data_IF_129663895052
#
_entry.id   IF_129663895052
#
_cell.length_a   1.000
_cell.length_b   1.000
_cell.length_c   1.000
_cell.angle_alpha   90.00
_cell.angle_beta   90.00
_cell.angle_gamma   90.00
#
_symmetry.space_group_name_H-M   'P 1'
#
loop_
_entity.id
_entity.type
_entity.pdbx_description
1 polymer ?
#
# COMPACT_ATOMS: atom_id res chain seq x y z
N UNK A 1 10.30 -22.45 5.98
CA UNK A 1 10.65 -22.07 4.57
C UNK A 1 8.97 -21.56 4.30
N UNK A 2 8.62 -20.88 3.47
CA UNK A 2 7.65 -20.23 3.40
C UNK A 2 7.25 -20.08 1.57
N UNK A 3 6.03 -19.82 1.28
CA UNK A 3 5.53 -19.76 -0.11
C UNK A 3 5.44 -18.65 -0.29
N UNK A 4 4.41 -17.80 0.45
CA UNK A 4 4.28 -16.51 0.67
C UNK A 4 4.52 -15.67 1.82
N UNK A 5 4.71 -14.43 2.07
CA UNK A 5 4.43 -13.08 2.61
C UNK A 5 3.48 -12.30 2.00
N UNK A 6 2.54 -12.41 3.55
CA UNK A 6 2.06 -11.04 3.16
C UNK A 6 2.08 -9.98 4.13
N UNK A 7 2.40 -8.82 3.79
CA UNK A 7 2.62 -7.85 4.33
C UNK A 7 1.76 -7.02 4.88
N UNK A 8 0.44 -7.72 5.25
CA UNK A 8 -0.68 -6.96 5.42
C UNK A 8 -0.90 -5.88 6.91
N UNK A 9 -0.60 -6.09 7.73
CA UNK A 9 -0.90 -5.07 8.79
C UNK A 9 -0.57 -3.36 8.60
N UNK A 10 -1.40 -2.86 9.71
CA UNK A 10 -1.52 -1.34 9.22
C UNK A 10 -2.09 -0.53 9.98
N UNK A 11 -1.72 0.99 9.87
CA UNK A 11 -2.98 1.57 10.56
C UNK A 11 -2.61 2.84 9.43
N UNK A 12 -3.99 3.65 9.54
CA UNK A 12 -3.97 5.30 8.68
C UNK A 12 -4.75 6.01 9.79
N UNK A 13 -3.80 7.28 8.93
CA UNK A 13 -4.52 8.54 9.64
C UNK A 13 -4.11 8.99 11.18
N UNK A 14 -3.48 7.89 11.43
CA UNK A 14 -3.41 7.98 13.23
C UNK A 14 -2.96 9.59 13.49
N UNK A 15 -3.27 10.40 14.78
CA UNK A 15 -2.40 11.03 15.77
C UNK A 15 -0.63 10.81 15.23
N UNK A 16 -0.63 12.18 15.44
CA UNK A 16 0.75 12.14 15.71
C UNK A 16 1.26 11.53 17.08
N UNK A 17 2.13 10.93 16.50
CA UNK A 17 3.07 9.52 17.56
C UNK A 17 4.31 9.22 17.15
N UNK A 18 4.99 8.05 18.36
CA UNK A 18 5.84 7.29 17.50
C UNK A 18 5.85 6.18 18.32
N UNK A 19 6.57 5.34 17.20
CA UNK A 19 7.18 3.75 17.57
C UNK A 19 7.60 3.90 19.09
N UNK A 20 7.67 2.68 20.04
CA UNK A 20 9.08 2.67 20.63
C UNK A 20 9.94 2.68 20.47
N UNK A 21 10.65 2.14 18.81
CA UNK A 21 11.96 2.94 18.42
C UNK A 21 11.85 4.23 18.24
N UNK A 22 11.14 5.06 18.10
CA UNK A 22 11.07 6.84 17.80
C UNK A 22 10.57 6.80 16.27
N UNK A 23 9.97 6.17 15.67
CA UNK A 23 10.04 6.13 14.33
C UNK A 23 7.86 6.80 14.52
N UNK A 24 7.76 7.81 13.40
CA UNK A 24 6.74 8.48 13.36
C UNK A 24 5.63 6.92 13.35
N UNK A 25 4.40 7.05 14.02
CA UNK A 25 3.77 5.55 13.87
C UNK A 25 3.12 5.10 12.52
N UNK A 26 2.84 5.78 11.39
CA UNK A 26 2.36 5.16 10.09
C UNK A 26 3.38 4.89 9.34
N UNK A 27 4.58 5.08 9.28
CA UNK A 27 5.95 5.05 8.77
C UNK A 27 6.56 3.90 9.46
N UNK A 28 6.66 3.77 10.83
CA UNK A 28 7.37 2.89 11.52
C UNK A 28 6.32 1.40 11.34
N UNK A 29 5.16 1.59 11.61
CA UNK A 29 4.06 0.36 11.57
C UNK A 29 3.88 -0.09 9.83
N UNK A 30 3.24 0.70 9.47
CA UNK A 30 3.12 0.00 7.91
C UNK A 30 4.21 -0.55 6.93
N UNK A 31 5.40 0.46 7.13
CA UNK A 31 6.53 0.22 6.22
C UNK A 31 8.16 -0.11 7.24
N UNK A 32 8.56 0.38 8.32
CA UNK A 32 9.82 -0.19 8.69
C UNK A 32 9.51 -1.64 9.43
N UNK A 33 8.57 -1.84 9.99
CA UNK A 33 8.27 -2.85 10.77
C UNK A 33 7.79 -4.25 9.97
N UNK A 34 7.75 -4.11 8.29
CA UNK A 34 7.54 -4.98 7.11
C UNK A 34 9.16 -5.17 6.75
N UNK A 35 9.65 -3.90 6.52
CA UNK A 35 10.59 -3.83 5.81
C UNK A 35 11.92 -4.45 6.79
N UNK A 36 12.26 -4.51 7.75
CA UNK A 36 12.63 -5.40 9.15
C UNK A 36 12.32 -6.77 9.07
N UNK A 37 11.26 -7.21 9.51
CA UNK A 37 10.72 -8.85 9.64
C UNK A 37 11.04 -9.25 8.14
N UNK A 38 10.12 -8.52 6.71
CA UNK A 38 10.75 -9.46 5.75
C UNK A 38 12.13 -9.66 5.01
N UNK A 39 12.90 -8.50 5.33
CA UNK A 39 14.18 -9.06 4.72
C UNK A 39 15.22 -9.69 6.02
N UNK A 40 15.26 -10.04 7.20
CA UNK A 40 15.54 -11.00 7.65
C UNK A 40 14.96 -12.25 7.75
N UNK A 41 13.88 -12.63 7.40
CA UNK A 41 13.08 -13.77 7.04
C UNK A 41 12.89 -14.13 5.48
N UNK A 42 13.65 -13.32 4.46
CA UNK A 42 13.73 -13.39 3.05
C UNK A 42 13.67 -14.68 2.37
N UNK A 43 15.17 -15.06 3.47
CA UNK A 43 15.89 -16.95 3.14
C UNK A 43 15.11 -17.54 3.33
N UNK A 44 14.43 -17.68 3.95
CA UNK A 44 12.98 -18.77 3.93
C UNK A 44 12.20 -18.92 3.02
N UNK A 45 11.95 -17.66 1.91
CA UNK A 45 11.27 -18.06 0.94
C UNK A 45 12.04 -18.96 -0.05
N UNK A 46 11.46 -19.99 -0.33
CA UNK A 46 11.30 -21.04 -1.56
C UNK A 46 11.33 -20.50 -2.83
N UNK A 47 12.30 -21.02 -3.81
CA UNK A 47 12.32 -20.57 -5.17
C UNK A 47 11.07 -20.55 -5.88
N UNK A 48 9.84 -19.83 -6.57
CA UNK A 48 8.39 -19.70 -6.50
C UNK A 48 8.09 -18.79 -5.88
N UNK A 49 8.35 -18.58 -4.83
CA UNK A 49 8.13 -17.66 -3.42
C UNK A 49 7.78 -16.55 -3.61
N UNK A 50 6.43 -15.97 -3.22
CA UNK A 50 6.09 -14.69 -2.87
C UNK A 50 6.35 -13.42 -2.04
N UNK A 51 6.73 -12.39 -2.33
CA UNK A 51 6.06 -11.10 -0.73
C UNK A 51 5.22 -10.44 -1.69
N UNK A 52 3.87 -10.56 -1.21
CA UNK A 52 2.96 -9.68 -1.24
C UNK A 52 2.91 -7.94 0.00
N UNK A 53 2.92 -6.87 -0.55
CA UNK A 53 3.34 -6.07 0.20
C UNK A 53 1.72 -4.94 0.12
N UNK A 54 1.19 -4.67 0.88
CA UNK A 54 0.02 -3.94 1.20
C UNK A 54 0.54 -2.61 0.72
N UNK A 55 0.35 -2.17 -0.27
CA UNK A 55 0.17 -0.65 -0.39
C UNK A 55 -0.88 0.21 -0.88
N UNK A 56 -1.68 1.45 -1.08
CA UNK A 56 -2.78 1.76 -1.33
C UNK A 56 -3.02 2.74 -2.22
N UNK A 57 -3.26 2.95 -2.70
CA UNK A 57 -4.55 4.18 -3.65
C UNK A 57 -3.95 5.72 -2.95
N UNK A 58 -3.65 5.50 -1.25
CA UNK A 58 -3.02 6.58 -0.46
C UNK A 58 -1.36 6.73 -0.79
N UNK A 59 -0.80 6.15 -1.74
CA UNK A 59 0.73 6.80 -1.98
C UNK A 59 0.98 7.85 -2.98
N UNK A 60 -0.63 8.31 -3.06
CA UNK A 60 -0.86 9.34 -4.44
C UNK A 60 -0.38 10.59 -3.03
N UNK A 61 -1.03 10.44 -2.13
CA UNK A 61 -0.83 11.39 -1.16
C UNK A 61 0.65 12.05 -0.83
N UNK A 62 1.14 11.61 -0.76
CA UNK A 62 3.17 11.97 -0.66
C UNK A 62 3.88 10.67 -1.24
N UNK A 63 4.98 11.25 -1.90
CA UNK A 63 6.52 10.66 -1.50
C UNK A 63 7.09 10.28 -0.34
N UNK A 64 7.82 9.60 -0.68
CA UNK A 64 8.71 9.50 0.55
C UNK A 64 9.57 10.46 1.13
N UNK A 65 9.21 11.13 2.38
CA UNK A 65 10.46 12.33 2.63
C UNK A 65 11.57 11.74 3.59
N UNK A 66 12.61 11.57 3.09
CA UNK A 66 13.98 10.63 3.95
C UNK A 66 14.90 11.77 4.29
N UNK A 67 14.63 12.94 4.29
CA UNK A 67 15.15 14.03 5.04
C UNK A 67 14.49 14.15 6.63
N UNK A 68 13.33 13.88 6.07
CA UNK A 68 12.28 13.92 7.52
C UNK A 68 11.43 13.03 7.80
N UNK A 69 11.49 11.90 7.81
CA UNK A 69 10.45 10.52 7.77
C UNK A 69 9.55 11.01 9.35
N UNK A 70 9.97 11.63 10.27
CA UNK A 70 8.97 11.49 11.30
C UNK A 70 8.50 12.80 11.75
N UNK A 71 8.57 13.79 10.54
CA UNK A 71 7.75 15.11 10.98
C UNK A 71 8.33 15.84 11.70
N UNK A 72 10.18 15.56 12.42
CA UNK A 72 10.58 16.68 13.40
C UNK A 72 10.89 18.28 12.78
N UNK A 73 10.83 18.40 11.29
CA UNK A 73 10.51 19.61 10.54
C UNK A 73 9.08 20.13 9.92
N UNK A 74 8.90 19.33 9.51
CA UNK A 74 7.50 19.76 8.81
C UNK A 74 6.05 19.39 8.74
N UNK A 75 5.28 20.14 9.38
CA UNK A 75 4.13 19.86 10.31
C UNK A 75 3.30 18.57 9.50
N UNK A 76 3.26 18.05 10.83
CA UNK A 76 2.33 16.27 10.64
C UNK A 76 0.28 16.98 9.85
N UNK A 77 0.48 15.63 8.97
CA UNK A 77 -0.62 15.80 8.14
C UNK A 77 -0.68 14.48 8.02
N UNK A 78 -1.95 13.62 8.38
CA UNK A 78 -2.58 12.21 8.85
C UNK A 78 -2.01 11.62 7.52
N UNK A 79 -2.71 12.22 6.24
CA UNK A 79 -2.75 11.87 4.97
C UNK A 79 -1.72 11.62 4.04
N UNK A 80 -0.62 12.98 4.91
CA UNK A 80 0.46 12.75 3.89
C UNK A 80 1.41 11.58 4.47
N UNK A 81 1.31 11.63 5.81
CA UNK A 81 1.99 10.57 6.80
C UNK A 81 2.28 9.27 5.67
N UNK A 82 0.25 8.49 5.79
CA UNK A 82 0.13 7.35 5.62
C UNK A 82 0.64 7.07 3.63
N UNK A 83 0.51 8.48 3.06
CA UNK A 83 0.97 8.33 2.01
C UNK A 83 2.52 7.87 1.67
N UNK A 84 3.53 8.39 2.39
CA UNK A 84 4.69 8.28 2.74
C UNK A 84 5.02 6.78 2.80
N UNK A 85 4.20 6.63 4.28
CA UNK A 85 4.59 5.08 4.60
C UNK A 85 4.25 4.09 2.73
N UNK A 86 2.47 3.86 2.29
CA UNK A 86 2.32 3.69 1.75
C UNK A 86 2.95 3.49 0.01
N UNK A 87 4.01 5.00 -0.24
CA UNK A 87 4.91 4.91 -1.02
C UNK A 87 6.50 4.17 -0.91
N UNK A 88 6.66 4.04 0.42
CA UNK A 88 7.83 3.30 0.70
C UNK A 88 7.72 2.07 0.44
N UNK A 89 6.30 1.47 1.08
CA UNK A 89 5.72 0.09 0.55
C UNK A 89 6.16 -0.57 -0.83
N UNK A 90 6.24 0.40 -1.76
CA UNK A 90 5.94 0.24 -3.31
C UNK A 90 7.32 0.14 -4.19
N UNK A 91 8.23 1.00 -2.80
CA UNK A 91 9.80 1.42 -3.30
C UNK A 91 10.20 0.29 -2.86
N UNK A 92 9.92 -0.84 -1.32
CA UNK A 92 10.81 -1.73 -1.14
C UNK A 92 10.44 -2.79 -1.91
N UNK A 93 9.05 -2.63 -2.56
CA UNK A 93 8.62 -4.01 -3.46
C UNK A 93 9.71 -4.33 -4.73
N UNK A 94 9.76 -3.20 -5.47
CA UNK A 94 10.43 -2.84 -6.14
C UNK A 94 11.60 -3.10 -6.20
N UNK A 95 12.66 -3.02 -4.79
CA UNK A 95 13.63 -3.49 -4.49
C UNK A 95 13.88 -4.76 -4.20
N UNK A 96 12.97 -5.09 -3.36
CA UNK A 96 12.81 -6.40 -3.10
C UNK A 96 12.77 -7.26 -4.24
N UNK A 97 11.81 -7.04 -5.34
CA UNK A 97 11.69 -8.07 -6.41
C UNK A 97 12.98 -8.16 -7.21
N UNK A 98 13.22 -6.94 -7.53
CA UNK A 98 14.72 -6.76 -8.17
C UNK A 98 16.02 -7.24 -7.65
N UNK A 99 16.68 -7.63 -6.55
CA UNK A 99 17.16 -8.38 -5.18
C UNK A 99 17.31 -9.76 -5.14
N UNK A 100 15.83 -10.48 -5.58
CA UNK A 100 15.60 -11.69 -4.89
C UNK A 100 14.87 -11.97 -6.21
N UNK A 101 14.74 -12.41 -7.74
CA UNK A 101 14.13 -12.42 -8.78
C UNK A 101 15.31 -13.50 -9.37
N UNK A 102 16.49 -13.20 -9.04
CA UNK A 102 17.81 -14.22 -9.32
C UNK A 102 17.40 -15.55 -8.64
N UNK A 103 16.94 -15.55 -7.33
CA UNK A 103 16.75 -16.82 -6.89
C UNK A 103 14.98 -17.46 -6.82
N UNK A 104 14.84 -17.15 -8.22
CA UNK A 104 12.89 -17.47 -8.08
C UNK A 104 12.12 -16.62 -7.18
N UNK A 105 12.43 -15.64 -6.14
CA UNK A 105 11.15 -15.08 -5.35
C UNK A 105 11.12 -13.79 -6.28
N UNK A 106 9.95 -13.49 -5.96
CA UNK A 106 8.91 -12.34 -6.67
C UNK A 106 8.23 -11.36 -5.64
N UNK A 107 8.04 -10.33 -5.94
CA UNK A 107 7.37 -9.33 -5.14
C UNK A 107 6.09 -8.23 -5.90
N UNK A 108 5.33 -8.31 -5.27
CA UNK A 108 4.49 -7.28 -5.64
C UNK A 108 3.60 -6.35 -4.84
N UNK A 109 3.46 -5.05 -4.85
CA UNK A 109 2.54 -3.96 -4.06
C UNK A 109 1.32 -4.15 -4.68
N UNK A 110 0.29 -4.21 -3.28
CA UNK A 110 -0.87 -4.58 -3.61
C UNK A 110 -2.04 -3.52 -3.11
N UNK A 111 -2.59 -2.63 -3.46
CA UNK A 111 -4.22 -2.12 -3.17
C UNK A 111 -5.00 -2.84 -3.36
N UNK A 112 -5.67 -3.02 -2.02
CA UNK A 112 -6.81 -4.43 -1.75
C UNK A 112 -8.15 -3.28 -2.35
N UNK A 113 -7.98 -2.14 -2.52
CA UNK A 113 -9.59 -1.27 -2.80
C UNK A 113 -9.63 -0.53 -1.47
N UNK A 114 -10.79 0.28 -1.16
CA UNK A 114 -11.71 0.97 -0.19
C UNK A 114 -12.37 -0.38 0.33
N UNK A 115 -12.01 -0.33 1.60
CA UNK A 115 -13.42 -0.78 2.45
C UNK A 115 -13.43 -0.78 3.94
N UNK A 116 -14.68 -1.30 4.00
CA UNK A 116 -15.13 -0.35 5.65
C UNK A 116 -14.36 -1.63 6.75
N UNK A 117 -13.43 -0.92 7.46
CA UNK A 117 -12.90 -1.91 8.43
C UNK A 117 -12.51 -0.72 9.80
N UNK A 118 -11.77 -1.34 10.54
CA UNK A 118 -11.24 -0.69 11.77
C UNK A 118 -10.00 -0.11 11.32
N UNK A 119 -9.31 -0.19 10.21
CA UNK A 119 -8.29 0.80 9.42
C UNK A 119 -8.34 1.71 9.57
N UNK A 120 -9.70 2.95 9.44
CA UNK A 120 -10.88 4.02 9.16
C UNK A 120 -10.69 4.35 10.78
N UNK A 121 -10.83 3.98 11.60
CA UNK A 121 -11.08 4.17 12.89
C UNK A 121 -10.67 5.74 13.63
N UNK A 122 -9.62 6.38 12.94
CA UNK A 122 -9.48 7.37 12.91
C UNK A 122 -9.23 8.54 12.36
N UNK A 123 -10.35 8.24 11.37
CA UNK A 123 -10.64 9.36 10.28
C UNK A 123 -12.14 9.88 10.44
N UNK A 124 -12.50 10.99 10.89
CA UNK A 124 -14.07 11.52 11.13
C UNK A 124 -14.89 10.88 10.20
N UNK A 125 -16.32 10.46 10.29
CA UNK A 125 -17.17 10.09 9.21
C UNK A 125 -17.86 10.96 8.55
N UNK A 126 -17.56 12.30 8.79
CA UNK A 126 -17.97 13.32 7.38
C UNK A 126 -17.00 13.30 6.64
N UNK A 127 -15.58 13.20 7.04
CA UNK A 127 -14.48 13.55 6.34
C UNK A 127 -14.39 12.16 5.43
N UNK A 128 -14.84 10.99 5.81
CA UNK A 128 -14.61 9.85 4.69
C UNK A 128 -15.69 10.52 3.73
N UNK A 129 -17.20 10.59 4.15
CA UNK A 129 -17.83 10.81 3.47
C UNK A 129 -17.85 12.40 2.01
N UNK A 130 -17.39 13.08 2.72
CA UNK A 130 -16.89 14.33 1.92
C UNK A 130 -15.62 13.56 0.56
N UNK A 131 -14.74 12.78 0.60
CA UNK A 131 -13.84 11.96 -0.01
C UNK A 131 -14.64 11.06 -0.82
N UNK A 132 -15.45 10.20 -0.34
CA UNK A 132 -16.54 9.49 -1.29
C UNK A 132 -17.33 10.53 -2.26
N UNK A 133 -17.96 11.69 -1.59
CA UNK A 133 -18.96 12.42 -2.34
C UNK A 133 -17.51 13.05 -3.56
N UNK A 134 -16.68 13.55 -3.65
CA UNK A 134 -15.72 13.36 -4.39
C UNK A 134 -15.46 12.88 -5.65
N UNK A 135 -15.26 11.54 -5.17
CA UNK A 135 -14.94 10.58 -5.85
C UNK A 135 -16.08 10.20 -7.14
N UNK A 136 -17.29 10.43 -6.54
CA UNK A 136 -18.55 10.14 -7.08
C UNK A 136 -19.08 11.49 -8.12
N UNK A 137 -18.24 12.38 -7.91
CA UNK A 137 -18.35 13.55 -8.49
C UNK A 137 -17.15 13.24 -10.13
N UNK A 138 -16.59 12.85 -9.71
CA UNK A 138 -15.35 12.31 -10.47
C UNK A 138 -15.63 10.77 -11.51
N UNK A 139 -15.86 10.14 -11.23
CA UNK A 139 -17.05 9.07 -11.45
C UNK A 139 -18.04 9.63 -12.48
N UNK A 140 -18.92 10.10 -12.10
CA UNK A 140 -19.51 10.49 -12.72
C UNK A 140 -19.37 11.61 -13.99
N UNK A 141 -18.31 12.63 -13.96
CA UNK A 141 -17.76 12.96 -14.91
C UNK A 141 -17.21 12.12 -15.81
N UNK A 142 -16.64 11.32 -15.63
CA UNK A 142 -16.05 9.90 -16.58
C UNK A 142 -17.61 9.00 -16.96
N UNK A 143 -18.63 9.16 -16.63
CA UNK A 143 -19.90 8.14 -16.92
C UNK A 143 -19.88 7.02 -16.55
N UNK A 144 -19.04 6.64 -15.14
CA UNK A 144 -18.54 5.26 -14.22
C UNK A 144 -19.46 5.16 -13.07
N UNK A 145 -20.03 4.07 -12.75
CA UNK A 145 -20.97 3.99 -11.80
C UNK A 145 -20.36 4.40 -10.66
N UNK A 146 -21.14 4.84 -9.51
CA UNK A 146 -20.75 5.75 -8.17
C UNK A 146 -19.70 4.26 -7.57
N UNK A 147 -19.13 4.91 -6.35
CA UNK A 147 -18.04 4.25 -5.72
C UNK A 147 -18.75 3.57 -4.65
N UNK A 148 -18.30 2.28 -4.42
CA UNK A 148 -19.17 0.87 -3.60
C UNK A 148 -17.84 0.82 -2.48
N UNK A 149 -18.29 0.30 -1.60
CA UNK A 149 -16.97 -0.40 -0.73
C UNK A 149 -17.11 -1.80 -1.06
N UNK A 150 -15.63 -2.45 -1.00
CA UNK A 150 -15.55 -3.79 -1.16
C UNK A 150 -16.27 -4.20 -0.31
N UNK A 151 -15.83 -5.95 -0.16
CA UNK A 151 -16.45 -7.04 0.90
C UNK A 151 -15.05 -7.30 1.21
N UNK A 152 -14.89 -7.81 2.67
CA UNK A 152 -14.13 -8.39 3.02
C UNK A 152 -12.89 -8.90 2.04
N UNK A 153 -14.28 -10.31 1.62
CA UNK A 153 -13.44 -11.19 0.35
C UNK A 153 -12.89 -10.37 -1.00
N UNK A 154 -13.57 -9.82 -1.22
CA UNK A 154 -13.23 -8.94 -2.40
C UNK A 154 -12.14 -7.68 -2.17
N UNK A 155 -11.44 -7.49 -0.88
CA UNK A 155 -10.45 -6.99 -0.77
C UNK A 155 -9.21 -7.73 -0.81
N UNK A 156 -9.14 -8.90 -0.20
CA UNK A 156 -8.27 -10.45 0.10
C UNK A 156 -7.91 -10.58 -1.76
N UNK A 157 -8.89 -10.69 -2.62
CA UNK A 157 -8.62 -11.16 -3.57
C UNK A 157 -7.46 -10.57 -4.65
N UNK A 158 -7.39 -9.44 -4.35
CA UNK A 158 -5.53 -8.81 -5.13
C UNK A 158 -4.62 -9.55 -4.32
N UNK A 159 -4.99 -9.38 -3.21
CA UNK A 159 -3.44 -10.18 -2.46
C UNK A 159 -3.08 -11.74 -3.05
N UNK A 160 -4.61 -12.62 -2.85
CA UNK A 160 -4.64 -13.58 -3.12
C UNK A 160 -4.63 -14.20 -4.64
N UNK A 161 -4.86 -13.41 -5.76
CA UNK A 161 -4.51 -13.73 -7.33
C UNK A 161 -2.56 -13.07 -7.54
N UNK A 162 -2.57 -12.15 -6.45
CA UNK A 162 -1.10 -12.07 -6.82
C UNK A 162 -0.35 -12.61 -5.87
N UNK A 163 -0.67 -13.51 -5.07
CA UNK A 163 0.39 -14.22 -4.18
C UNK A 163 0.52 -15.93 -4.76
N UNK A 164 -0.75 -16.16 -5.50
CA UNK A 164 -1.08 -17.53 -5.73
C UNK A 164 -1.66 -17.88 -7.57
N UNK A 165 -1.94 -16.58 -8.05
CA UNK A 165 -2.81 -16.95 -9.29
C UNK A 165 -1.90 -16.65 -10.48
N UNK A 166 -1.56 -15.10 -10.44
CA UNK A 166 -0.78 -14.56 -11.39
C UNK A 166 0.45 -15.31 -11.59
N UNK A 167 0.84 -14.90 -12.68
CA UNK A 167 2.51 -15.77 -13.28
C UNK A 167 3.52 -14.83 -12.12
N UNK A 168 4.28 -15.23 -12.16
CA UNK A 168 5.57 -14.63 -11.27
C UNK A 168 6.09 -13.30 -12.03
N UNK A 169 6.50 -13.57 -13.14
CA UNK A 169 6.63 -12.79 -14.63
C UNK A 169 5.32 -11.66 -14.30
N UNK A 170 4.63 -11.27 -14.42
CA UNK A 170 3.21 -10.56 -14.45
C UNK A 170 3.45 -9.52 -13.22
N UNK A 171 3.40 -9.81 -12.42
CA UNK A 171 3.42 -9.09 -11.27
C UNK A 171 4.61 -8.64 -10.46
N UNK A 172 6.04 -9.30 -10.97
CA UNK A 172 7.19 -9.19 -10.50
C UNK A 172 7.37 -7.83 -10.48
N UNK A 173 7.63 -7.06 -9.59
CA UNK A 173 8.45 -5.39 -9.11
C UNK A 173 6.77 -4.33 -9.82
N UNK A 174 5.89 -5.03 -9.52
CA UNK A 174 4.84 -4.53 -10.25
C UNK A 174 3.56 -4.08 -9.00
N UNK A 175 3.05 -2.70 -9.35
CA UNK A 175 1.91 -2.33 -8.32
C UNK A 175 0.15 -3.00 -9.06
N UNK A 176 -0.36 -3.30 -7.95
CA UNK A 176 -1.66 -4.21 -8.46
C UNK A 176 -2.58 -3.68 -8.22
N UNK A 177 -3.66 -3.68 -8.39
CA UNK A 177 -4.75 -3.37 -7.92
C UNK A 177 -6.23 -4.53 -9.05
N UNK A 178 -7.06 -4.46 -8.15
CA UNK A 178 -8.45 -5.25 -9.11
C UNK A 178 -8.13 -6.84 -9.50
N UNK A 179 -7.13 -7.10 -9.11
CA UNK A 179 -6.73 -8.45 -9.62
C UNK A 179 -5.91 -8.79 -11.11
N UNK A 180 -5.17 -7.23 -11.45
CA UNK A 180 -4.67 -6.94 -12.75
C UNK A 180 -3.52 -5.99 -12.11
N UNK A 181 -2.18 -5.93 -12.86
CA UNK A 181 -1.31 -5.00 -12.58
C UNK A 181 -1.47 -3.55 -13.18
N UNK A 182 -1.57 -2.75 -12.37
CA UNK A 182 -1.94 -1.27 -12.40
C UNK A 182 -1.14 -0.41 -13.54
N UNK A 183 -2.21 -0.05 -14.08
CA UNK A 183 -1.44 1.31 -15.25
C UNK A 183 -0.37 2.14 -14.76
N UNK A 184 0.86 2.71 -15.33
CA UNK A 184 1.80 3.84 -15.06
C UNK A 184 0.95 4.94 -16.09
N UNK A 185 0.85 5.86 -15.13
CA UNK A 185 0.27 7.08 -15.29
C UNK A 185 1.74 7.96 -15.97
N UNK A 186 1.51 8.75 -16.97
CA UNK A 186 3.10 9.34 -17.07
C UNK A 186 2.84 10.71 -16.38
N UNK A 187 1.47 11.51 -15.98
CA UNK A 187 1.76 12.59 -15.35
C UNK A 187 1.72 12.21 -13.70
N UNK A 188 2.39 13.31 -12.95
CA UNK A 188 2.00 13.05 -11.28
C UNK A 188 0.87 14.37 -11.24
N UNK A 189 0.13 14.87 -11.99
CA UNK A 189 -0.49 16.15 -12.00
C UNK A 189 -1.84 15.64 -11.94
N UNK A 190 -1.73 15.34 -10.64
CA UNK A 190 -3.24 15.99 -9.67
C UNK A 190 -4.42 14.85 -9.91
N UNK A 191 -4.51 13.83 -9.72
CA UNK A 191 -5.91 12.77 -9.39
C UNK A 191 -5.48 12.49 -7.91
N UNK A 192 -6.38 13.13 -7.13
CA UNK A 192 -6.93 12.37 -6.18
C UNK A 192 -6.88 11.37 -6.04
N UNK A 193 -7.35 10.30 -4.94
CA UNK A 193 -7.61 8.89 -4.71
C UNK A 193 -8.84 8.59 -5.87
N UNK A 194 -8.00 7.70 -7.20
CA UNK A 194 -8.95 7.50 -7.99
C UNK A 194 -9.86 6.21 -6.94
#
# INVERSE_FOLDING_TARGET
SFDVIIANAGVMATPFGHTADGFETQFGTNHLGHFVLVNRIARLLRAGGRLINLSSSGHRYSNVDLQDPNFERTPYEPFVAYGRSKTANILFTVAFDKRHRDRGVRAAAVHPGGIKTELSRHIDPSHTQAIIDQINRHLAAEGRAPFQWKTIPQEAATSVWAGMVASADEIGGRYCENCHVGHIVPDFEHHGPR
#
